data_IF_892849860382
#
_entry.id   IF_892849860382
#
_cell.length_a   1.000
_cell.length_b   1.000
_cell.length_c   1.000
_cell.angle_alpha   90.00
_cell.angle_beta   90.00
_cell.angle_gamma   90.00
#
_symmetry.space_group_name_H-M   'P 1'
#
loop_
_entity.id
_entity.type
_entity.pdbx_description
1 polymer ?
#
# COMPACT_ATOMS: atom_id res chain seq x y z
N UNK A 1 80.88 -17.69 -20.10
CA UNK A 1 81.02 -19.15 -20.25
C UNK A 1 79.87 -19.70 -19.05
N UNK A 2 79.20 -20.13 -19.24
CA UNK A 2 78.47 -21.22 -18.88
C UNK A 2 78.09 -21.50 -18.51
N UNK A 3 77.21 -22.25 -16.95
CA UNK A 3 75.92 -23.16 -17.88
C UNK A 3 74.54 -22.75 -16.52
N UNK A 4 73.05 -22.90 -16.62
CA UNK A 4 72.34 -23.20 -17.59
C UNK A 4 72.27 -24.96 -16.68
N UNK A 5 71.06 -25.23 -15.82
CA UNK A 5 70.02 -26.21 -16.22
C UNK A 5 69.99 -27.44 -15.56
N UNK A 6 68.74 -27.68 -15.47
CA UNK A 6 68.04 -29.35 -15.55
C UNK A 6 67.84 -29.63 -14.36
N UNK A 7 66.60 -30.34 -14.03
CA UNK A 7 65.37 -30.79 -15.13
C UNK A 7 64.28 -30.57 -13.30
N UNK A 8 62.89 -30.29 -13.50
CA UNK A 8 61.49 -31.44 -14.39
C UNK A 8 60.60 -32.50 -13.49
N UNK A 9 59.61 -32.77 -13.50
CA UNK A 9 58.29 -32.02 -13.96
C UNK A 9 57.16 -32.94 -13.10
N UNK A 10 56.27 -32.56 -13.22
CA UNK A 10 54.94 -33.19 -12.88
C UNK A 10 54.45 -33.60 -11.55
N UNK A 11 53.02 -34.01 -11.23
CA UNK A 11 52.05 -33.64 -12.10
C UNK A 11 50.87 -33.61 -11.32
N UNK A 12 49.49 -32.65 -11.24
CA UNK A 12 48.46 -32.85 -10.60
C UNK A 12 48.06 -33.56 -8.91
N UNK A 13 47.06 -32.52 -8.58
CA UNK A 13 46.05 -32.32 -8.24
C UNK A 13 45.00 -31.42 -7.44
N UNK A 14 43.96 -30.29 -8.30
CA UNK A 14 43.26 -29.87 -7.09
C UNK A 14 42.48 -30.78 -7.01
N UNK A 15 41.75 -30.41 -5.83
CA UNK A 15 40.39 -31.74 -5.56
C UNK A 15 39.90 -30.25 -4.08
N UNK A 16 39.39 -29.36 -4.49
CA UNK A 16 39.05 -28.08 -3.28
C UNK A 16 37.31 -28.82 -2.46
N UNK A 17 37.41 -29.10 -1.37
CA UNK A 17 36.04 -29.39 -0.78
C UNK A 17 36.72 -28.01 0.59
N UNK A 18 35.94 -26.93 0.67
CA UNK A 18 35.87 -25.78 1.54
C UNK A 18 34.13 -25.90 2.10
N UNK A 19 33.96 -26.23 3.07
CA UNK A 19 32.35 -26.17 3.19
C UNK A 19 32.50 -24.71 4.21
N UNK A 20 32.13 -23.60 3.69
CA UNK A 20 31.95 -22.52 4.11
C UNK A 20 30.40 -22.18 4.74
N UNK A 21 30.35 -22.32 5.63
CA UNK A 21 28.86 -22.22 6.41
C UNK A 21 28.50 -21.16 6.20
N UNK A 22 27.82 -20.75 5.33
CA UNK A 22 27.19 -19.60 4.32
C UNK A 22 25.81 -19.24 5.79
N UNK A 23 26.04 -17.85 5.99
CA UNK A 23 25.70 -16.90 6.63
C UNK A 23 24.18 -16.72 5.58
N UNK A 24 23.15 -17.09 6.17
CA UNK A 24 21.73 -16.89 5.65
C UNK A 24 21.62 -15.16 5.40
N UNK A 25 22.10 -14.59 4.07
CA UNK A 25 21.44 -13.15 3.98
C UNK A 25 19.99 -14.18 3.88
N UNK A 26 19.26 -13.31 4.89
CA UNK A 26 17.87 -12.95 4.90
C UNK A 26 17.32 -11.82 4.51
N UNK A 27 17.46 -11.99 3.11
CA UNK A 27 17.20 -10.70 2.15
C UNK A 27 15.84 -9.85 2.95
N UNK A 28 15.96 -9.32 3.44
CA UNK A 28 14.34 -8.39 4.13
C UNK A 28 14.12 -7.88 2.63
N UNK A 29 12.50 -8.38 2.31
CA UNK A 29 12.59 -7.78 0.99
C UNK A 29 12.20 -5.87 1.30
N UNK A 30 13.18 -5.19 0.55
CA UNK A 30 13.12 -4.14 0.04
C UNK A 30 11.91 -3.56 0.16
N UNK A 31 11.33 -2.79 0.94
CA UNK A 31 10.38 -2.02 0.51
C UNK A 31 10.27 -1.30 -0.87
N UNK A 32 9.13 -1.58 -1.59
CA UNK A 32 9.15 -0.92 -2.71
C UNK A 32 8.73 0.33 -3.17
N UNK A 33 10.11 0.81 -3.52
CA UNK A 33 10.43 2.37 -3.86
C UNK A 33 8.96 3.05 -4.11
N UNK A 34 7.96 2.30 -4.73
CA UNK A 34 6.67 2.47 -5.26
C UNK A 34 5.31 3.01 -4.30
N UNK A 35 5.59 2.99 -2.91
CA UNK A 35 4.39 2.83 -1.52
C UNK A 35 3.76 3.77 -2.13
N UNK A 36 4.41 5.21 -2.14
CA UNK A 36 3.31 6.00 -2.50
C UNK A 36 2.15 5.74 -4.23
N UNK A 37 2.76 5.43 -5.06
CA UNK A 37 1.90 5.18 -6.29
C UNK A 37 0.87 3.95 -6.27
N UNK A 38 1.55 3.18 -5.07
CA UNK A 38 0.56 1.74 -5.46
C UNK A 38 -0.84 2.08 -3.94
N UNK A 39 -0.30 3.34 -3.21
CA UNK A 39 -1.02 3.62 -2.54
C UNK A 39 -2.58 4.33 -2.49
N UNK A 40 -2.31 5.05 -4.29
CA UNK A 40 -3.67 5.43 -4.95
C UNK A 40 -3.99 4.62 -5.99
N UNK A 41 -3.65 2.96 -6.20
CA UNK A 41 -4.43 2.27 -6.99
C UNK A 41 -5.64 1.93 -6.71
N UNK A 42 -6.62 2.05 -7.30
CA UNK A 42 -8.20 2.05 -6.47
C UNK A 42 -8.40 1.08 -8.20
N UNK A 43 -9.17 0.07 -7.48
CA UNK A 43 -9.39 -0.98 -8.47
C UNK A 43 -10.80 -0.34 -8.87
N UNK A 44 -11.27 0.54 -10.16
CA UNK A 44 -12.73 0.75 -10.61
C UNK A 44 -13.70 0.01 -10.42
N UNK A 45 -13.17 -1.65 -11.06
CA UNK A 45 -13.78 -2.79 -11.21
C UNK A 45 -13.71 -3.67 -9.66
N UNK A 46 -12.94 -3.29 -8.90
CA UNK A 46 -13.01 -3.67 -7.58
C UNK A 46 -14.11 -2.84 -6.89
N UNK A 47 -14.70 -1.91 -6.44
CA UNK A 47 -15.51 -0.68 -6.70
C UNK A 47 -16.69 -0.95 -6.48
N UNK A 48 -16.81 -1.32 -8.45
CA UNK A 48 -18.16 -1.30 -8.68
C UNK A 48 -18.33 -2.80 -8.42
N UNK A 49 -17.91 -4.00 -8.28
CA UNK A 49 -18.12 -4.84 -7.92
C UNK A 49 -18.65 -5.20 -6.31
N UNK A 50 -17.92 -4.29 -5.26
CA UNK A 50 -18.75 -4.20 -3.97
C UNK A 50 -20.02 -2.86 -4.16
N UNK A 51 -20.29 -2.58 -5.15
CA UNK A 51 -21.28 -1.68 -5.14
C UNK A 51 -22.94 -2.39 -5.20
N UNK A 52 -21.86 -3.27 -6.52
CA UNK A 52 -23.26 -4.45 -7.13
C UNK A 52 -23.56 -5.66 -6.35
N UNK A 53 -22.24 -6.00 -5.11
CA UNK A 53 -23.13 -6.55 -3.61
C UNK A 53 -23.64 -6.07 -3.06
N UNK A 54 -23.38 -4.59 -2.15
CA UNK A 54 -24.24 -3.96 -1.64
C UNK A 54 -26.35 -3.89 -1.91
N UNK A 55 -25.74 -3.09 -3.84
CA UNK A 55 -26.90 -2.96 -4.08
C UNK A 55 -27.70 -4.51 -4.14
N UNK A 56 -27.14 -5.74 -4.53
CA UNK A 56 -28.05 -7.41 -4.65
C UNK A 56 -28.84 -7.65 -3.40
N UNK A 57 -28.55 -7.06 -2.00
CA UNK A 57 -28.31 -7.52 -0.79
C UNK A 57 -29.56 -6.54 -0.97
N UNK A 58 -29.37 -5.16 -0.61
CA UNK A 58 -30.68 -4.60 -0.86
C UNK A 58 -31.76 -5.23 -1.42
N UNK A 59 -31.17 -5.43 -2.89
CA UNK A 59 -32.43 -5.78 -3.86
C UNK A 59 -32.98 -7.32 -3.46
N UNK A 60 -32.53 -7.99 -2.47
CA UNK A 60 -33.10 -9.53 -1.96
C UNK A 60 -34.06 -8.69 -1.43
N UNK A 61 -34.00 -7.95 -0.12
CA UNK A 61 -34.80 -7.36 1.16
C UNK A 61 -35.98 -6.84 0.87
N UNK A 62 -36.03 -6.28 -0.70
CA UNK A 62 -36.36 -5.35 -1.23
C UNK A 62 -37.62 -5.85 -2.38
N UNK A 63 -37.61 -7.49 -2.19
CA UNK A 63 -38.47 -8.44 -3.02
C UNK A 63 -37.61 -8.56 -4.60
N UNK A 64 -36.96 -8.30 -4.87
CA UNK A 64 -35.95 -7.71 -6.09
C UNK A 64 -34.84 -9.10 -6.61
N UNK A 65 -35.88 -10.68 -6.37
CA UNK A 65 -34.67 -11.58 -6.72
C UNK A 65 -33.92 -11.58 -7.80
N UNK A 66 -34.45 -11.19 -8.94
CA UNK A 66 -34.21 -11.12 -10.60
C UNK A 66 -32.89 -9.83 -10.40
N UNK A 67 -33.47 -8.95 -9.57
CA UNK A 67 -31.98 -7.77 -10.00
C UNK A 67 -30.71 -8.02 -8.87
N UNK A 68 -31.44 -8.69 -7.84
CA UNK A 68 -29.90 -9.41 -6.94
C UNK A 68 -29.07 -10.30 -7.56
N UNK A 69 -29.64 -11.26 -8.74
CA UNK A 69 -28.97 -11.97 -9.71
C UNK A 69 -28.32 -11.43 -10.88
N UNK A 70 -28.87 -10.66 -10.93
CA UNK A 70 -28.13 -9.07 -12.22
C UNK A 70 -26.59 -8.71 -11.56
N UNK A 71 -27.32 -7.94 -10.91
CA UNK A 71 -26.05 -7.48 -9.83
C UNK A 71 -25.00 -8.39 -9.32
N UNK A 72 -25.39 -9.48 -8.93
CA UNK A 72 -24.31 -10.33 -8.71
C UNK A 72 -22.94 -11.33 -9.85
N UNK A 73 -23.76 -11.20 -10.95
CA UNK A 73 -23.61 -11.48 -12.12
C UNK A 73 -22.16 -10.47 -12.72
N UNK A 74 -22.95 -8.96 -12.56
CA UNK A 74 -21.98 -7.94 -12.66
C UNK A 74 -20.85 -7.58 -11.65
N UNK A 75 -20.99 -8.37 -10.55
CA UNK A 75 -19.72 -8.07 -9.50
C UNK A 75 -18.95 -9.34 -9.93
N UNK A 76 -19.13 -10.36 -10.51
CA UNK A 76 -18.38 -11.55 -11.06
C UNK A 76 -17.28 -11.33 -12.25
N UNK A 77 -18.25 -10.38 -12.72
CA UNK A 77 -17.56 -9.71 -14.18
C UNK A 77 -16.76 -8.99 -13.70
N UNK A 78 -16.86 -8.28 -12.84
CA UNK A 78 -16.01 -7.02 -12.54
C UNK A 78 -14.99 -7.36 -11.81
N UNK A 79 -15.02 -8.61 -11.44
CA UNK A 79 -13.64 -9.07 -10.49
C UNK A 79 -13.15 -9.62 -11.59
N UNK A 80 -13.48 -10.53 -12.54
CA UNK A 80 -12.49 -11.03 -13.26
C UNK A 80 -11.87 -9.94 -14.40
N UNK A 81 -12.41 -8.84 -14.49
CA UNK A 81 -10.93 -7.74 -14.24
C UNK A 81 -10.08 -6.50 -13.82
N UNK A 82 -11.04 -6.89 -12.74
CA UNK A 82 -10.30 -6.66 -11.53
C UNK A 82 -9.27 -7.17 -10.85
N UNK A 83 -9.25 -8.89 -10.90
CA UNK A 83 -7.94 -9.15 -11.15
C UNK A 83 -7.23 -9.19 -11.86
N UNK A 84 -7.30 -8.50 -13.00
CA UNK A 84 -6.19 -8.30 -14.46
C UNK A 84 -5.66 -7.14 -14.31
N UNK A 85 -6.22 -5.97 -13.52
CA UNK A 85 -5.51 -4.45 -13.83
C UNK A 85 -4.58 -3.76 -12.93
N UNK A 86 -3.70 -4.85 -12.36
CA UNK A 86 -2.58 -4.58 -11.76
C UNK A 86 -2.77 -4.02 -10.37
N UNK A 87 -4.11 -3.44 -9.69
CA UNK A 87 -4.09 -2.17 -8.92
C UNK A 87 -3.57 -3.11 -7.67
N UNK A 88 -4.02 -4.43 -7.49
CA UNK A 88 -3.95 -5.37 -6.31
C UNK A 88 -2.31 -5.42 -5.90
N UNK A 89 -2.28 -5.68 -4.30
CA UNK A 89 -0.51 -5.53 -3.79
C UNK A 89 -0.79 -6.86 -2.51
N UNK A 90 0.19 -7.19 -2.79
CA UNK A 90 0.86 -8.90 -1.78
C UNK A 90 0.88 -7.88 -0.69
N UNK A 91 0.54 -8.48 0.77
CA UNK A 91 0.99 -7.90 1.96
C UNK A 91 0.24 -8.69 3.06
N UNK A 92 0.75 -8.87 4.04
CA UNK A 92 0.21 -10.29 5.31
C UNK A 92 -0.80 -9.05 5.74
N UNK A 93 -2.06 -9.27 6.20
CA UNK A 93 -3.07 -9.41 7.09
C UNK A 93 -2.65 -8.24 8.10
N UNK A 94 -1.57 -8.39 8.85
CA UNK A 94 -0.70 -8.32 9.98
C UNK A 94 -0.12 -6.66 10.31
N UNK A 95 0.18 -6.47 8.50
CA UNK A 95 1.12 -5.09 7.90
C UNK A 95 -0.18 -4.22 7.88
N UNK A 96 -1.65 -4.88 7.34
CA UNK A 96 -2.38 -3.69 7.58
C UNK A 96 -3.15 -3.09 8.60
N UNK A 97 -3.04 -1.65 8.62
CA UNK A 97 -3.10 -0.25 9.80
C UNK A 97 -4.11 0.05 9.41
N UNK A 98 -5.40 -0.11 10.68
CA UNK A 98 -6.32 0.98 10.07
C UNK A 98 -6.20 2.17 10.61
N UNK A 99 -6.77 3.20 10.35
CA UNK A 99 -6.75 4.40 10.58
C UNK A 99 -6.48 4.80 12.33
N UNK A 100 -5.87 5.82 12.82
CA UNK A 100 -6.56 6.06 14.46
C UNK A 100 -7.49 6.29 15.21
N UNK A 101 -8.52 6.54 13.99
CA UNK A 101 -10.12 7.09 14.33
C UNK A 101 -10.84 5.37 14.47
N UNK A 102 -10.42 4.78 13.65
CA UNK A 102 -11.27 3.32 13.71
C UNK A 102 -10.65 2.17 15.02
N UNK A 103 -11.19 1.54 15.22
CA UNK A 103 -10.99 0.35 16.29
C UNK A 103 -10.13 -0.78 15.55
N UNK A 104 -9.48 -1.18 15.66
CA UNK A 104 -8.69 -3.43 14.84
C UNK A 104 -10.48 -3.62 14.51
N UNK A 105 -10.59 -4.13 13.49
CA UNK A 105 -11.95 -4.84 13.13
C UNK A 105 -11.89 -6.43 13.76
N UNK A 106 -13.19 -6.78 14.55
CA UNK A 106 -13.15 -8.19 15.15
C UNK A 106 -12.04 -8.97 14.18
N UNK A 107 -11.50 -10.01 14.92
CA UNK A 107 -10.85 -10.69 13.63
C UNK A 107 -10.29 -10.31 12.99
N UNK A 108 -9.21 -9.25 13.32
CA UNK A 108 -7.82 -9.17 12.02
C UNK A 108 -7.22 -10.06 12.22
N UNK A 109 -6.77 -10.96 10.95
CA UNK A 109 -5.91 -12.21 11.98
C UNK A 109 -4.83 -11.37 11.80
N UNK A 110 -4.02 -12.21 12.74
CA UNK A 110 -2.14 -12.05 13.35
C UNK A 110 -1.68 -12.83 11.88
N UNK A 111 -2.41 -13.11 10.58
CA UNK A 111 -1.93 -13.75 10.06
C UNK A 111 -0.52 -12.98 8.69
N UNK A 112 0.30 -13.59 9.55
CA UNK A 112 1.32 -13.13 8.40
C UNK A 112 1.80 -13.49 7.12
N UNK A 113 0.96 -14.78 6.40
CA UNK A 113 1.12 -14.60 5.60
C UNK A 113 0.75 -13.40 4.19
N UNK A 114 1.50 -13.19 3.42
CA UNK A 114 1.34 -12.09 2.53
C UNK A 114 -0.01 -12.95 1.70
N UNK A 115 -1.23 -11.97 1.34
CA UNK A 115 -2.37 -12.37 0.30
C UNK A 115 -2.56 -11.12 -0.13
N UNK A 116 -2.88 -11.21 -1.55
CA UNK A 116 -3.05 -10.23 -3.12
C UNK A 116 -4.41 -9.36 -2.37
N UNK A 117 -3.95 -8.60 -1.92
CA UNK A 117 -5.29 -7.00 -2.02
C UNK A 117 -5.72 -6.23 -2.71
N UNK A 118 -7.06 -6.22 -2.94
CA UNK A 118 -7.31 -5.47 -3.72
C UNK A 118 -7.96 -4.30 -3.12
N UNK A 119 -7.14 -2.63 -3.69
CA UNK A 119 -8.27 -1.81 -3.15
C UNK A 119 -9.56 -1.14 -3.75
N UNK A 120 -10.11 -1.17 -3.18
CA UNK A 120 -12.04 -1.17 -3.18
C UNK A 120 -12.60 -0.11 -2.69
N UNK A 121 -11.72 0.99 -1.88
CA UNK A 121 -12.22 1.96 -1.87
C UNK A 121 -11.09 2.81 -0.93
N UNK A 122 -11.00 3.99 -1.58
CA UNK A 122 -9.73 5.24 -0.60
C UNK A 122 -10.22 6.58 -0.23
N UNK A 123 -9.67 7.40 0.99
CA UNK A 123 -10.40 8.17 1.70
C UNK A 123 -8.48 9.22 1.63
N UNK A 124 -9.33 10.19 1.54
CA UNK A 124 -7.94 10.72 1.80
C UNK A 124 -8.24 12.22 2.95
N UNK A 125 -7.48 12.25 4.25
CA UNK A 125 -7.69 12.76 5.75
C UNK A 125 -6.46 14.11 5.30
N UNK A 126 -7.10 15.41 5.45
CA UNK A 126 -6.00 15.97 5.48
C UNK A 126 -6.31 17.01 6.91
N UNK A 127 -5.00 17.24 7.61
CA UNK A 127 -5.59 17.73 8.96
C UNK A 127 -4.33 18.90 9.21
N UNK A 128 -4.77 19.88 9.70
CA UNK A 128 -4.07 21.28 9.96
C UNK A 128 -4.52 21.92 11.54
N UNK A 129 -3.87 22.74 11.64
CA UNK A 129 -4.57 23.33 13.09
C UNK A 129 -5.37 24.79 13.00
N UNK A 130 -5.82 24.73 11.80
CA UNK A 130 -6.99 25.99 11.45
C UNK A 130 -5.93 27.19 11.67
N UNK A 131 -4.92 27.38 11.95
CA UNK A 131 -4.38 28.65 12.03
C UNK A 131 -4.29 29.25 10.98
N UNK A 132 -4.26 30.90 10.63
CA UNK A 132 -4.50 31.55 9.49
C UNK A 132 -2.80 32.01 9.69
N UNK A 133 -1.90 30.93 9.39
CA UNK A 133 -0.70 31.05 9.27
C UNK A 133 -0.28 31.46 7.59
N UNK A 134 0.38 32.78 7.50
CA UNK A 134 0.55 33.36 6.13
C UNK A 134 1.79 32.08 5.22
N UNK A 135 2.51 31.01 5.84
CA UNK A 135 3.25 30.25 5.14
C UNK A 135 2.51 29.09 4.64
N UNK A 136 1.43 28.72 5.92
CA UNK A 136 0.04 27.66 5.25
C UNK A 136 -0.57 28.15 4.23
N UNK A 137 -1.39 29.33 3.96
CA UNK A 137 -1.68 29.63 2.70
C UNK A 137 -1.12 29.86 1.59
N UNK A 138 0.12 29.88 1.72
CA UNK A 138 0.94 30.02 0.51
C UNK A 138 1.31 28.53 0.14
N UNK A 139 1.12 27.44 1.27
CA UNK A 139 1.70 25.86 0.57
C UNK A 139 0.58 25.23 0.04
N UNK A 140 -0.43 25.68 0.23
CA UNK A 140 -2.08 25.80 0.14
C UNK A 140 -1.99 25.80 -1.48
N UNK A 141 -1.53 27.23 -1.94
CA UNK A 141 -1.41 28.11 -3.35
C UNK A 141 -0.78 27.34 -4.08
N UNK A 142 0.23 26.71 -3.64
CA UNK A 142 1.45 25.99 -4.20
C UNK A 142 1.15 24.39 -4.45
N UNK A 143 0.27 24.00 -3.74
CA UNK A 143 -0.05 22.95 -4.28
C UNK A 143 -1.31 22.59 -4.78
N UNK A 144 -1.92 23.26 -4.68
CA UNK A 144 -3.16 23.83 -6.02
C UNK A 144 -2.63 24.10 -7.26
N UNK A 145 -1.14 24.64 -7.05
CA UNK A 145 -0.71 24.66 -8.83
C UNK A 145 -0.26 23.46 -9.01
N UNK A 146 0.72 22.41 -8.09
CA UNK A 146 0.98 20.84 -8.53
C UNK A 146 -0.39 20.51 -9.14
N UNK A 147 -1.21 20.25 -8.41
CA UNK A 147 -2.91 19.51 -8.70
C UNK A 147 -3.19 19.74 -9.64
N UNK A 148 -3.07 21.04 -9.95
CA UNK A 148 -3.31 21.83 -11.47
C UNK A 148 -2.89 20.94 -12.66
N UNK A 149 -1.33 20.73 -12.34
CA UNK A 149 -0.25 20.52 -13.31
C UNK A 149 -0.25 18.82 -12.92
N UNK A 150 -1.41 18.52 -12.72
CA UNK A 150 -1.41 16.62 -12.23
C UNK A 150 -0.36 16.09 -11.55
N UNK A 151 0.08 16.73 -10.78
CA UNK A 151 1.14 16.56 -9.56
C UNK A 151 0.89 15.90 -8.72
N UNK A 152 -0.09 15.24 -7.85
CA UNK A 152 -0.11 14.80 -6.92
C UNK A 152 0.86 14.49 -5.76
N UNK A 153 1.69 13.79 -6.15
CA UNK A 153 3.03 13.51 -4.77
C UNK A 153 3.55 15.03 -4.92
N UNK A 154 3.33 16.03 -5.70
CA UNK A 154 4.47 17.16 -5.29
C UNK A 154 3.56 18.16 -4.32
N UNK A 155 2.00 17.96 -4.45
CA UNK A 155 1.21 18.49 -3.53
C UNK A 155 1.35 18.11 -2.19
N UNK A 156 1.83 17.00 -1.49
CA UNK A 156 1.41 16.28 -0.51
C UNK A 156 2.62 16.85 0.16
N UNK A 157 3.33 16.89 -0.82
CA UNK A 157 5.18 16.86 0.02
C UNK A 157 4.83 18.68 0.43
N UNK A 158 4.30 19.59 -0.73
CA UNK A 158 4.26 20.91 -0.22
C UNK A 158 3.45 21.26 1.08
N UNK A 159 2.41 20.31 1.15
CA UNK A 159 1.31 20.67 2.32
C UNK A 159 1.95 20.10 3.36
N UNK A 160 2.62 18.61 3.30
CA UNK A 160 3.29 18.03 4.55
C UNK A 160 4.40 19.12 5.25
N UNK A 161 5.54 19.55 4.26
CA UNK A 161 6.27 20.62 4.69
C UNK A 161 5.84 21.90 5.21
N UNK A 162 4.53 22.14 5.46
CA UNK A 162 3.94 23.36 6.16
C UNK A 162 2.92 23.33 7.24
N UNK A 163 3.22 22.31 7.83
CA UNK A 163 2.19 21.48 8.79
C UNK A 163 0.72 21.10 8.73
N UNK A 164 0.34 21.00 7.55
CA UNK A 164 -0.47 20.53 6.85
C UNK A 164 -0.66 18.97 6.65
N UNK A 165 -0.46 18.06 7.04
CA UNK A 165 -0.72 16.70 7.10
C UNK A 165 -1.72 15.88 6.58
N UNK A 166 -1.34 15.02 5.59
CA UNK A 166 -1.95 14.50 4.43
C UNK A 166 -1.99 12.92 4.79
N UNK A 167 -2.95 12.22 5.02
CA UNK A 167 -3.01 10.64 5.17
C UNK A 167 -3.83 9.77 4.55
N UNK A 168 -3.33 8.78 3.90
CA UNK A 168 -4.27 7.98 3.00
C UNK A 168 -5.30 6.97 3.52
N UNK A 169 -6.31 6.33 3.45
CA UNK A 169 -6.75 5.56 3.90
C UNK A 169 -7.25 4.40 2.38
N UNK A 170 -7.03 3.40 2.80
CA UNK A 170 -7.54 2.58 1.46
C UNK A 170 -8.04 1.59 2.05
N UNK A 171 -9.61 1.19 1.75
CA UNK A 171 -10.16 -0.11 2.25
C UNK A 171 -9.86 -1.00 0.87
N UNK A 172 -9.68 -2.41 1.56
CA UNK A 172 -8.83 -3.16 0.56
C UNK A 172 -9.17 -4.76 0.77
N UNK A 173 -9.66 -5.33 -0.02
CA UNK A 173 -10.23 -6.85 -0.18
C UNK A 173 -9.15 -8.16 -0.21
N UNK A 174 -9.46 -9.52 0.25
CA UNK A 174 -8.54 -10.57 -0.35
C UNK A 174 -9.16 -10.85 -1.27
N UNK A 175 -8.73 -10.98 -2.92
CA UNK A 175 -9.40 -11.12 -3.91
C UNK A 175 -9.38 -12.82 -4.33
N UNK A 176 -9.24 -13.34 -3.64
CA UNK A 176 -8.95 -15.10 -3.56
C UNK A 176 -10.25 -15.05 -3.32
N UNK A 177 -10.68 -14.87 -1.56
CA UNK A 177 -11.59 -15.03 -1.25
C UNK A 177 -12.94 -14.45 -1.52
N UNK A 178 -12.72 -12.96 -1.91
CA UNK A 178 -13.73 -12.18 -2.32
C UNK A 178 -14.29 -12.69 -3.73
N UNK A 179 -13.62 -13.54 -4.63
CA UNK A 179 -14.03 -13.91 -5.72
C UNK A 179 -14.75 -15.50 -5.40
N UNK A 180 -14.59 -15.90 -4.53
CA UNK A 180 -14.86 -17.26 -4.29
C UNK A 180 -16.57 -16.98 -3.52
N UNK A 181 -16.51 -16.08 -2.29
CA UNK A 181 -18.00 -15.29 -1.92
C UNK A 181 -18.75 -15.14 -2.71
N UNK A 182 -18.31 -14.02 -3.92
CA UNK A 182 -19.15 -13.80 -4.90
C UNK A 182 -19.68 -15.00 -5.49
N UNK A 183 -19.21 -15.81 -6.25
CA UNK A 183 -19.44 -16.98 -7.27
C UNK A 183 -20.36 -17.72 -6.02
N UNK A 184 -19.91 -18.24 -4.30
CA UNK A 184 -21.15 -18.79 -3.66
C UNK A 184 -22.05 -18.05 -3.65
N UNK A 185 -22.04 -16.70 -3.55
CA UNK A 185 -23.49 -16.52 -3.67
C UNK A 185 -24.33 -16.01 -4.78
N UNK A 186 -23.76 -16.13 -6.21
CA UNK A 186 -24.36 -17.00 -7.59
C UNK A 186 -24.76 -17.84 -7.37
N UNK A 187 -24.15 -18.59 -6.77
CA UNK A 187 -24.80 -20.36 -7.06
C UNK A 187 -26.25 -20.56 -5.63
N UNK A 188 -25.81 -19.77 -4.38
CA UNK A 188 -27.12 -19.70 -3.83
C UNK A 188 -28.51 -18.54 -4.47
N UNK A 189 -27.91 -17.95 -4.89
CA UNK A 189 -29.11 -17.25 -6.08
C UNK A 189 -29.91 -18.16 -6.50
N UNK A 190 -29.62 -18.38 -7.58
CA UNK A 190 -29.23 -19.87 -8.81
C UNK A 190 -30.75 -20.79 -7.58
N UNK A 191 -30.27 -20.96 -6.46
CA UNK A 191 -31.07 -21.80 -6.00
C UNK A 191 -32.10 -21.48 -4.89
N UNK A 192 -32.39 -20.53 -5.00
CA UNK A 192 -33.51 -19.41 -4.10
C UNK A 192 -33.04 -19.28 -3.02
N UNK A 193 -32.29 -19.70 -2.57
CA UNK A 193 -31.67 -19.37 -1.31
C UNK A 193 -31.15 -17.77 -0.67
N UNK A 194 -31.99 -17.03 -0.90
CA UNK A 194 -31.76 -15.71 -0.81
C UNK A 194 -31.20 -15.47 0.44
N UNK A 195 -31.39 -15.71 1.70
CA UNK A 195 -31.19 -15.20 2.98
C UNK A 195 -29.59 -15.80 3.16
N UNK A 196 -29.44 -17.32 2.83
CA UNK A 196 -27.46 -17.73 2.42
C UNK A 196 -27.01 -16.63 1.54
N UNK A 197 -27.40 -16.76 0.48
CA UNK A 197 -26.69 -15.52 -0.35
C UNK A 197 -26.42 -14.20 0.15
N UNK A 198 -27.28 -13.05 1.13
CA UNK A 198 -27.07 -12.27 1.60
C UNK A 198 -25.66 -12.61 2.82
N UNK A 199 -26.28 -13.49 3.74
CA UNK A 199 -25.26 -13.77 4.61
C UNK A 199 -23.74 -13.60 3.65
N UNK A 200 -23.58 -14.69 2.68
CA UNK A 200 -22.09 -14.82 1.72
C UNK A 200 -21.55 -13.16 1.67
N UNK A 201 -22.78 -12.85 0.55
CA UNK A 201 -22.62 -11.12 0.46
C UNK A 201 -22.32 -10.17 2.11
N UNK A 202 -23.05 -10.63 2.57
CA UNK A 202 -21.84 -9.94 3.93
C UNK A 202 -20.52 -10.17 4.30
N UNK A 203 -20.38 -11.56 4.62
CA UNK A 203 -18.15 -12.01 4.75
C UNK A 203 -18.15 -11.25 3.43
N UNK A 204 -18.24 -10.67 2.29
CA UNK A 204 -17.87 -10.57 1.17
C UNK A 204 -17.97 -8.38 2.04
N UNK A 205 -18.50 -8.05 2.19
CA UNK A 205 -18.24 -6.67 2.86
C UNK A 205 -17.84 -6.53 4.35
N UNK A 206 -17.89 -7.75 4.85
CA UNK A 206 -16.91 -7.93 6.47
C UNK A 206 -15.72 -8.08 6.16
N UNK A 207 -15.38 -8.72 5.03
CA UNK A 207 -13.86 -9.47 4.62
C UNK A 207 -13.27 -7.82 4.16
N UNK A 208 -13.38 -6.17 4.23
CA UNK A 208 -12.54 -5.05 3.99
C UNK A 208 -11.65 -5.10 4.98
N UNK A 209 -10.91 -4.68 5.01
CA UNK A 209 -9.59 -3.80 5.85
C UNK A 209 -9.38 -3.22 5.31
N UNK A 210 -8.22 -2.53 6.56
CA UNK A 210 -7.67 -0.71 6.21
C UNK A 210 -6.49 -0.71 6.18
N UNK A 211 -5.85 0.19 5.07
CA UNK A 211 -4.74 0.48 5.00
C UNK A 211 -4.39 1.67 4.73
N UNK A 212 -3.84 2.11 6.20
CA UNK A 212 -3.68 3.56 6.65
C UNK A 212 -2.35 3.75 6.53
N UNK A 213 -2.20 5.19 5.73
CA UNK A 213 -0.55 5.94 5.60
C UNK A 213 -0.90 7.31 6.05
N UNK A 214 0.24 7.23 7.15
CA UNK A 214 0.91 9.00 7.12
C UNK A 214 1.58 9.19 6.68
N UNK A 215 1.62 9.77 5.59
CA UNK A 215 2.54 10.70 4.51
C UNK A 215 3.59 11.08 5.40
N UNK A 216 3.66 11.81 6.07
CA UNK A 216 4.77 12.58 7.31
C UNK A 216 5.59 11.45 8.08
N UNK A 217 4.68 10.66 8.02
CA UNK A 217 5.60 9.00 8.58
C UNK A 217 6.34 7.96 7.37
N UNK A 218 6.43 8.67 5.99
CA UNK A 218 7.24 7.52 5.58
C UNK A 218 8.57 7.89 5.30
N UNK A 219 9.58 6.70 5.35
CA UNK A 219 10.77 6.83 5.56
C UNK A 219 11.70 7.59 4.08
N UNK A 220 12.11 8.66 4.14
CA UNK A 220 12.77 9.57 3.20
C UNK A 220 12.11 11.08 3.10
N UNK A 221 11.20 10.98 3.71
CA UNK A 221 10.52 12.57 3.69
C UNK A 221 11.10 13.36 5.05
N UNK A 222 11.96 13.24 5.64
CA UNK A 222 12.93 13.89 6.69
C UNK A 222 13.99 13.35 6.26
N UNK A 223 14.91 14.79 5.89
CA UNK A 223 15.75 15.71 5.98
C UNK A 223 16.55 16.47 5.44
N UNK A 224 16.13 17.81 5.04
CA UNK A 224 16.95 19.14 5.09
C UNK A 224 18.04 19.05 6.38
N UNK A 225 18.96 18.78 5.98
CA UNK A 225 19.75 19.55 7.24
C UNK A 225 20.31 20.90 7.56
N UNK A 226 19.72 21.51 8.95
CA UNK A 226 19.51 22.31 8.77
C UNK A 226 20.92 22.91 8.92
N UNK A 227 21.07 23.85 7.54
CA UNK A 227 22.01 24.33 7.61
C UNK A 227 22.37 25.44 8.83
N UNK A 228 22.81 25.21 9.98
CA UNK A 228 23.12 26.19 11.13
C UNK A 228 23.84 27.35 10.25
N UNK A 229 23.05 28.46 10.05
CA UNK A 229 24.11 30.09 9.93
C UNK A 229 24.12 30.45 11.51
N UNK A 230 24.74 30.64 11.90
CA UNK A 230 25.21 31.05 13.32
C UNK A 230 26.34 31.92 12.55
N UNK A 231 25.98 33.49 12.59
CA UNK A 231 26.71 35.00 12.09
C UNK A 231 27.87 35.04 12.58
N UNK A 232 28.90 35.61 11.87
CA UNK A 232 30.28 36.29 12.41
C UNK A 232 29.88 37.12 13.63
N UNK A 233 30.85 37.31 14.54
CA UNK A 233 31.76 38.33 15.21
C UNK A 233 33.10 38.65 15.46
N UNK A 234 33.83 38.94 14.94
CA UNK A 234 35.44 39.50 14.60
C UNK A 234 35.90 39.88 16.03
N UNK A 235 37.42 39.49 15.69
CA UNK A 235 38.71 40.16 16.86
C UNK A 235 39.08 39.68 17.91
N UNK A 236 40.58 39.77 17.54
CA UNK A 236 41.75 38.80 18.30
C UNK A 236 42.83 38.30 17.76
N UNK A 237 43.63 39.36 17.42
CA UNK A 237 44.80 39.40 16.63
C UNK A 237 45.95 38.52 17.28
N UNK A 238 46.97 37.60 17.27
CA UNK A 238 48.09 37.65 17.52
C UNK A 238 49.39 37.36 18.68
N UNK A 239 49.51 35.94 18.67
CA UNK A 239 50.87 35.58 19.09
C UNK A 239 51.53 35.92 20.53
N UNK A 240 52.10 34.99 20.90
CA UNK A 240 53.16 34.27 21.96
C UNK A 240 53.50 32.85 22.04
N UNK A 241 54.53 32.29 22.56
CA UNK A 241 55.94 32.52 22.51
C UNK A 241 56.39 30.89 22.34
#
# INVERSE_FOLDING_TARGET
MRNSSIKGAAVFAMAAASCVLSLENVNAAQPPANAVTDMGKLSSKGTQAFDDVRLARLAIFSGRPAQATKLVKEAQQSMKVAEKDNTAFLKAESDLKPPPSMNAQPGAAKNTTPVSWLPVGADVTVTDDFSAKPAQSKAVASANEQLKKGKPDAAVKVLSLADVNVAYTMAVVPIKQTVADIDKAAGLLAADKYYEADQVMKKVQDSVRYDWVDVKALPGQSAVPAKSASSAAASGTTVAK
#
